data_IF_771926655111
#
_entry.id   IF_771926655111
#
_cell.length_a   1.000
_cell.length_b   1.000
_cell.length_c   1.000
_cell.angle_alpha   90.00
_cell.angle_beta   90.00
_cell.angle_gamma   90.00
#
_symmetry.space_group_name_H-M   'P 1'
#
loop_
_entity.id
_entity.type
_entity.pdbx_description
1 polymer ?
#
# COMPACT_ATOMS: atom_id res chain seq x y z
N UNK A 1 -28.79 -9.97 -34.28
CA UNK A 1 -29.95 -10.23 -33.85
C UNK A 1 -29.80 -10.02 -32.66
N UNK A 2 -30.77 -9.97 -31.67
CA UNK A 2 -30.57 -9.04 -30.20
C UNK A 2 -30.04 -9.95 -29.13
N UNK A 3 -28.97 -9.80 -28.68
CA UNK A 3 -28.44 -10.53 -27.65
C UNK A 3 -29.04 -9.79 -26.26
N UNK A 4 -30.58 -9.43 -26.10
CA UNK A 4 -31.05 -9.11 -24.87
C UNK A 4 -31.34 -10.08 -23.98
N UNK A 5 -30.94 -9.55 -22.46
CA UNK A 5 -31.40 -10.68 -21.66
C UNK A 5 -30.09 -11.58 -20.82
N UNK A 6 -28.94 -10.80 -20.55
CA UNK A 6 -28.50 -11.25 -18.92
C UNK A 6 -28.30 -9.61 -17.88
N UNK A 7 -29.64 -9.47 -17.84
CA UNK A 7 -29.87 -8.96 -16.67
C UNK A 7 -29.94 -9.47 -15.45
N UNK A 8 -29.29 -9.82 -14.40
CA UNK A 8 -28.98 -10.06 -13.23
C UNK A 8 -27.27 -10.95 -13.59
N UNK A 9 -26.07 -10.43 -14.06
CA UNK A 9 -24.70 -11.14 -13.34
C UNK A 9 -24.12 -11.59 -11.72
N UNK A 10 -25.03 -10.71 -11.28
CA UNK A 10 -24.99 -11.22 -9.55
C UNK A 10 -26.20 -11.00 -9.09
N UNK A 11 -27.11 -11.91 -8.66
CA UNK A 11 -28.20 -11.98 -7.86
C UNK A 11 -27.89 -12.24 -6.27
N UNK A 12 -28.13 -11.57 -5.55
CA UNK A 12 -28.10 -11.16 -4.29
C UNK A 12 -29.70 -11.31 -3.68
N UNK A 13 -30.28 -12.58 -3.38
CA UNK A 13 -31.42 -12.68 -2.82
C UNK A 13 -31.58 -13.24 -1.31
N UNK A 14 -32.05 -12.11 -1.04
CA UNK A 14 -32.19 -12.19 0.66
C UNK A 14 -33.38 -13.47 0.92
N UNK A 15 -33.38 -14.01 1.58
CA UNK A 15 -34.44 -15.17 1.84
C UNK A 15 -34.27 -15.39 3.67
N UNK A 16 -35.29 -15.85 4.09
CA UNK A 16 -35.80 -15.94 5.48
C UNK A 16 -34.52 -16.36 6.33
N UNK A 17 -34.31 -17.77 5.50
CA UNK A 17 -33.09 -18.57 6.50
C UNK A 17 -32.40 -18.37 5.81
N UNK A 18 -31.64 -17.14 4.99
CA UNK A 18 -30.23 -16.79 4.65
C UNK A 18 -30.21 -15.93 3.61
N UNK A 19 -28.65 -15.50 3.23
CA UNK A 19 -28.37 -15.12 1.90
C UNK A 19 -28.03 -15.37 1.36
N UNK A 20 -28.65 -15.65 -0.46
CA UNK A 20 -28.22 -16.68 -1.42
C UNK A 20 -27.85 -16.09 -2.20
N UNK A 21 -26.50 -16.32 -2.81
CA UNK A 21 -25.42 -15.27 -3.72
C UNK A 21 -25.54 -16.43 -5.11
N UNK A 22 -26.08 -16.56 -6.00
CA UNK A 22 -25.57 -17.01 -7.51
C UNK A 22 -24.67 -15.83 -8.47
N UNK A 23 -23.49 -16.69 -8.69
CA UNK A 23 -22.76 -15.32 -10.08
C UNK A 23 -22.12 -16.52 -10.84
N UNK A 24 -22.50 -16.11 -11.63
CA UNK A 24 -21.61 -16.67 -12.91
C UNK A 24 -19.60 -16.47 -12.97
N UNK A 25 -19.09 -17.47 -13.22
CA UNK A 25 -17.94 -18.12 -13.39
C UNK A 25 -16.96 -16.92 -14.25
N UNK A 26 -17.83 -16.79 -15.49
CA UNK A 26 -17.23 -16.21 -16.94
C UNK A 26 -17.13 -14.47 -16.00
N UNK A 27 -18.05 -14.31 -15.33
CA UNK A 27 -18.26 -12.47 -15.10
C UNK A 27 -17.29 -12.74 -13.88
N UNK A 28 -17.26 -12.92 -12.78
CA UNK A 28 -16.34 -12.96 -12.11
C UNK A 28 -14.95 -13.01 -12.81
N UNK A 29 -14.28 -14.01 -13.40
CA UNK A 29 -13.25 -14.00 -13.95
C UNK A 29 -12.61 -12.22 -15.14
N UNK A 30 -13.70 -11.90 -15.75
CA UNK A 30 -14.09 -10.59 -16.32
C UNK A 30 -13.90 -9.45 -15.17
N UNK A 31 -14.56 -9.77 -14.07
CA UNK A 31 -14.65 -8.67 -12.94
C UNK A 31 -13.13 -8.38 -12.03
N UNK A 32 -12.63 -9.56 -12.24
CA UNK A 32 -11.28 -9.59 -11.73
C UNK A 32 -10.45 -9.33 -12.83
N UNK A 33 -10.47 -9.40 -13.91
CA UNK A 33 -9.43 -9.08 -15.09
C UNK A 33 -9.31 -7.43 -14.90
N UNK A 34 -10.51 -6.43 -15.37
CA UNK A 34 -11.05 -5.39 -14.87
C UNK A 34 -10.21 -4.50 -13.90
N UNK A 35 -10.85 -5.22 -12.36
CA UNK A 35 -10.08 -4.60 -11.40
C UNK A 35 -8.71 -4.72 -11.31
N UNK A 36 -8.03 -5.92 -12.29
CA UNK A 36 -6.79 -6.06 -11.96
C UNK A 36 -6.17 -4.42 -12.80
N UNK A 37 -6.91 -4.79 -13.92
CA UNK A 37 -6.12 -3.47 -15.09
C UNK A 37 -6.51 -1.94 -14.40
N UNK A 38 -7.50 -1.52 -13.41
CA UNK A 38 -8.06 -0.59 -13.01
C UNK A 38 -6.57 -0.11 -11.66
N UNK A 39 -6.61 -1.09 -10.60
CA UNK A 39 -5.49 -0.91 -9.83
C UNK A 39 -4.08 -0.61 -10.33
N UNK A 40 -3.53 -1.31 -11.26
CA UNK A 40 -2.50 -1.13 -11.92
C UNK A 40 -2.17 0.64 -12.26
N UNK A 41 -3.15 1.37 -12.30
CA UNK A 41 -2.51 3.15 -12.20
C UNK A 41 -2.52 3.28 -11.21
N UNK A 42 -3.46 2.74 -10.56
CA UNK A 42 -3.86 3.79 -8.64
C UNK A 42 -2.11 3.09 -8.07
N UNK A 43 -1.70 1.61 -8.11
CA UNK A 43 -0.45 1.60 -7.48
C UNK A 43 0.79 2.02 -8.12
N UNK A 44 0.79 2.27 -9.45
CA UNK A 44 1.99 3.02 -10.33
C UNK A 44 1.88 4.59 -9.61
N UNK A 45 0.76 5.16 -9.57
CA UNK A 45 0.66 6.32 -8.74
C UNK A 45 1.12 6.68 -7.38
N UNK A 46 0.47 5.58 -6.74
CA UNK A 46 1.16 5.23 -5.07
C UNK A 46 2.28 4.79 -4.24
N UNK A 47 3.52 4.05 -6.34
CA UNK A 47 4.50 3.86 -5.86
C UNK A 47 5.09 5.33 -5.99
N UNK A 48 4.94 5.98 -7.00
CA UNK A 48 5.67 7.61 -7.85
C UNK A 48 5.52 8.37 -6.46
N UNK A 49 3.99 8.24 -5.54
CA UNK A 49 3.85 9.28 -4.67
C UNK A 49 4.56 9.18 -3.40
N UNK A 50 4.89 7.68 -3.07
CA UNK A 50 5.78 7.27 -2.11
C UNK A 50 7.33 7.57 -2.41
N UNK A 51 7.71 7.18 -3.31
CA UNK A 51 9.24 7.59 -3.98
C UNK A 51 9.03 9.27 -4.01
N UNK A 52 8.36 10.22 -4.18
CA UNK A 52 8.30 11.29 -4.22
C UNK A 52 8.18 11.99 -2.93
N UNK A 53 7.56 11.68 -1.90
CA UNK A 53 7.06 11.85 -0.78
C UNK A 53 7.58 11.62 0.55
N UNK A 54 8.26 10.74 0.28
CA UNK A 54 9.27 10.46 1.86
C UNK A 54 10.55 11.61 1.92
N UNK A 55 10.88 11.91 0.72
CA UNK A 55 11.99 12.86 0.32
C UNK A 55 12.29 13.78 -1.22
N UNK A 56 11.76 14.89 -1.27
CA UNK A 56 11.84 15.28 -2.58
C UNK A 56 12.68 15.18 -3.35
N UNK A 57 13.54 14.85 -3.14
CA UNK A 57 14.72 14.04 -4.21
C UNK A 57 15.10 12.39 -4.21
N UNK A 58 16.18 11.71 -4.66
CA UNK A 58 15.99 10.46 -4.93
C UNK A 58 16.16 9.22 -3.45
N UNK A 59 15.05 8.20 -3.95
CA UNK A 59 15.71 7.37 -2.71
C UNK A 59 16.98 6.92 -2.53
N UNK A 60 17.79 6.83 -3.40
CA UNK A 60 18.64 6.77 -3.47
C UNK A 60 19.83 7.72 -2.17
N UNK A 61 19.10 9.20 -2.37
CA UNK A 61 19.94 10.20 -1.62
C UNK A 61 19.64 9.94 -0.14
N UNK A 62 18.00 9.24 -0.04
CA UNK A 62 17.89 8.92 1.49
C UNK A 62 18.31 7.86 2.13
N UNK A 63 18.44 6.84 1.50
CA UNK A 63 19.34 5.30 1.56
C UNK A 63 20.84 6.22 2.12
N UNK A 64 21.21 7.03 1.54
CA UNK A 64 22.46 7.75 1.53
C UNK A 64 23.01 8.30 2.54
N UNK A 65 21.94 9.33 2.90
CA UNK A 65 21.62 9.54 3.72
C UNK A 65 21.71 9.02 5.74
N UNK A 66 20.60 7.45 5.59
CA UNK A 66 19.98 7.20 6.71
C UNK A 66 21.58 6.30 6.49
N UNK A 67 22.65 5.94 5.67
CA UNK A 67 23.42 5.16 5.74
C UNK A 67 24.79 6.04 6.60
N UNK A 68 24.87 7.45 5.73
CA UNK A 68 25.58 8.15 6.91
C UNK A 68 25.28 8.71 8.29
N UNK A 69 23.96 8.54 8.38
CA UNK A 69 23.65 8.88 9.49
C UNK A 69 23.76 7.51 10.71
N UNK A 70 23.37 6.18 10.18
CA UNK A 70 23.82 5.07 11.19
C UNK A 70 25.25 4.90 11.32
N UNK A 71 26.14 5.42 10.12
CA UNK A 71 27.59 5.40 10.18
C UNK A 71 28.03 6.35 11.44
N UNK A 72 27.51 7.39 11.32
CA UNK A 72 28.19 8.57 12.39
C UNK A 72 27.84 8.44 13.52
N UNK A 73 26.47 7.69 14.07
CA UNK A 73 26.07 7.37 15.17
C UNK A 73 26.63 5.99 15.92
N UNK A 74 27.29 5.04 15.06
CA UNK A 74 28.11 3.50 15.38
C UNK A 74 29.68 4.62 15.54
N UNK A 75 29.79 5.19 15.54
CA UNK A 75 31.35 5.92 15.67
C UNK A 75 31.13 7.29 16.45
N UNK A 76 30.06 7.33 17.76
CA UNK A 76 29.68 8.54 18.61
C UNK A 76 30.18 9.82 18.14
N UNK A 77 29.68 10.52 16.92
CA UNK A 77 30.02 11.92 16.69
C UNK A 77 28.76 11.99 16.21
N UNK A 78 27.93 12.91 17.03
CA UNK A 78 26.69 13.47 17.26
C UNK A 78 26.79 14.95 16.40
N UNK A 79 26.87 14.60 15.07
CA UNK A 79 26.33 15.36 14.31
C UNK A 79 24.84 16.31 13.99
N UNK A 80 24.04 15.31 15.06
CA UNK A 80 22.34 15.40 14.59
C UNK A 80 21.76 16.19 16.08
N UNK A 81 22.84 16.95 16.62
CA UNK A 81 22.37 17.54 17.66
C UNK A 81 21.58 16.92 18.76
N UNK A 82 21.28 15.67 19.05
CA UNK A 82 20.68 15.11 20.23
C UNK A 82 19.05 14.45 19.21
N UNK A 83 19.04 14.48 18.14
CA UNK A 83 18.15 13.95 17.22
C UNK A 83 18.41 11.92 17.40
N UNK A 84 19.43 11.75 17.69
CA UNK A 84 19.58 10.60 17.59
C UNK A 84 19.04 9.63 18.73
N UNK A 85 19.23 10.28 19.90
CA UNK A 85 18.86 10.19 21.41
C UNK A 85 17.46 10.41 21.48
N UNK A 86 16.97 11.39 20.74
CA UNK A 86 15.37 11.18 20.81
C UNK A 86 14.42 10.13 19.88
N UNK A 87 14.99 9.51 18.82
CA UNK A 87 14.79 8.84 18.08
C UNK A 87 14.77 7.28 19.34
N UNK A 88 15.99 7.33 19.68
CA UNK A 88 16.35 6.09 20.17
C UNK A 88 15.41 6.00 21.38
N UNK A 89 14.96 6.91 22.38
CA UNK A 89 14.27 7.18 23.74
C UNK A 89 13.02 7.10 23.17
N UNK A 90 12.04 7.53 22.29
CA UNK A 90 10.63 7.40 21.89
C UNK A 90 10.65 6.77 20.96
N UNK A 91 11.52 6.42 19.75
CA UNK A 91 11.03 5.29 18.75
C UNK A 91 10.71 3.84 19.29
N UNK A 92 12.37 3.66 19.93
CA UNK A 92 12.88 2.29 20.18
C UNK A 92 11.85 1.87 21.74
N UNK A 93 11.96 2.97 23.24
CA UNK A 93 11.18 2.68 23.87
C UNK A 93 9.69 2.36 23.79
N UNK A 94 9.08 2.87 22.29
CA UNK A 94 7.87 2.62 22.23
C UNK A 94 7.63 1.35 21.59
N UNK A 95 8.39 0.75 20.95
CA UNK A 95 8.51 -0.54 20.23
C UNK A 95 8.90 -2.00 20.90
N UNK A 96 9.82 -1.52 21.59
CA UNK A 96 10.36 -2.69 22.40
C UNK A 96 10.15 -2.67 24.15
N UNK A 97 9.52 -1.49 24.79
CA UNK A 97 8.88 -1.09 26.04
C UNK A 97 8.07 -1.76 26.02
#
# INVERSE_FOLDING_TARGET
MAEAHNINAFSLALNHDGLVVSYDEELLKQLIHANLHSYKRRYARFKNDFAVGIFPGNFQSLAFTLCILAGLSYLNIDLTFGLTYFLQNYFFGFIFG
#
